data_IF_572479386691
#
_entry.id   IF_572479386691
#
_cell.length_a   1.000
_cell.length_b   1.000
_cell.length_c   1.000
_cell.angle_alpha   90.00
_cell.angle_beta   90.00
_cell.angle_gamma   90.00
#
_symmetry.space_group_name_H-M   'P 1'
#
loop_
_entity.id
_entity.type
_entity.pdbx_description
1 polymer ?
#
# COMPACT_ATOMS: atom_id res chain seq x y z
N UNK A 1 31.01 2.40 22.45
CA UNK A 1 30.39 1.14 21.54
C UNK A 1 31.55 0.63 21.18
N UNK A 2 32.43 -0.17 21.39
CA UNK A 2 33.63 -0.86 20.67
C UNK A 2 32.49 -1.67 19.68
N UNK A 3 32.30 -1.00 18.43
CA UNK A 3 32.23 -2.44 17.21
C UNK A 3 32.89 -2.76 16.47
N UNK A 4 33.60 -3.67 16.67
CA UNK A 4 34.74 -4.60 16.03
C UNK A 4 34.00 -5.39 14.87
N UNK A 5 34.18 -4.53 13.54
CA UNK A 5 33.61 -4.79 12.14
C UNK A 5 34.26 -6.24 11.51
N UNK A 6 33.29 -6.99 11.33
CA UNK A 6 33.79 -8.55 10.66
C UNK A 6 34.10 -8.02 9.51
N UNK A 7 35.30 -7.62 9.79
CA UNK A 7 36.46 -7.93 8.21
C UNK A 7 36.98 -9.19 7.59
N UNK A 8 35.65 -9.76 7.09
CA UNK A 8 36.41 -11.20 6.15
C UNK A 8 37.18 -10.72 5.79
N UNK A 9 38.45 -10.86 5.31
CA UNK A 9 39.36 -10.87 4.35
C UNK A 9 38.86 -12.50 3.35
N UNK A 10 38.51 -12.20 1.92
CA UNK A 10 38.18 -13.43 1.60
C UNK A 10 39.37 -14.24 0.71
N UNK A 11 39.91 -15.04 1.66
CA UNK A 11 40.79 -16.50 1.23
C UNK A 11 40.04 -17.16 0.02
N UNK A 12 39.94 -16.56 -0.68
CA UNK A 12 39.00 -17.45 -2.19
C UNK A 12 37.55 -17.51 -1.72
N UNK A 13 36.92 -17.77 -2.88
CA UNK A 13 35.50 -17.64 -2.74
C UNK A 13 34.72 -19.15 -1.73
N UNK A 14 34.96 -19.16 -0.60
CA UNK A 14 34.17 -19.88 0.11
C UNK A 14 32.85 -19.43 0.49
N UNK A 15 32.26 -19.48 -0.76
CA UNK A 15 30.80 -18.52 -1.01
C UNK A 15 29.63 -20.51 -1.33
N UNK A 16 29.00 -20.84 -0.64
CA UNK A 16 28.01 -21.45 -1.06
C UNK A 16 27.49 -20.65 -2.02
N UNK A 17 27.12 -21.24 -3.76
CA UNK A 17 26.48 -21.11 -4.71
C UNK A 17 24.98 -21.27 -4.86
N UNK A 18 24.47 -21.45 -3.60
CA UNK A 18 22.76 -21.68 -3.09
C UNK A 18 21.90 -20.25 -3.32
N UNK A 19 21.48 -19.63 -4.82
CA UNK A 19 21.58 -19.00 -4.87
C UNK A 19 19.27 -19.22 -5.12
N UNK A 20 18.72 -18.28 -4.30
CA UNK A 20 16.98 -18.51 -4.35
C UNK A 20 16.29 -18.41 -5.37
N UNK A 21 17.18 -18.10 -7.31
CA UNK A 21 16.96 -18.20 -7.94
C UNK A 21 16.22 -19.78 -8.30
N UNK A 22 17.33 -20.99 -7.88
CA UNK A 22 16.50 -22.24 -8.06
C UNK A 22 15.08 -22.87 -7.26
N UNK A 23 14.57 -21.81 -6.21
CA UNK A 23 13.18 -22.10 -6.01
C UNK A 23 12.40 -21.95 -6.40
N UNK A 24 11.63 -22.95 -6.66
CA UNK A 24 9.76 -22.73 -7.58
C UNK A 24 9.33 -22.12 -6.85
N UNK A 25 8.93 -20.77 -7.11
CA UNK A 25 8.06 -19.58 -6.38
C UNK A 25 6.72 -19.76 -6.51
N UNK A 26 5.74 -20.11 -5.45
CA UNK A 26 4.16 -19.91 -5.42
C UNK A 26 3.69 -18.89 -6.10
N UNK A 27 2.81 -19.33 -7.34
CA UNK A 27 1.67 -18.29 -7.93
C UNK A 27 0.89 -18.01 -6.52
N UNK A 28 0.38 -16.97 -6.86
CA UNK A 28 -1.12 -16.23 -6.03
C UNK A 28 -1.94 -17.55 -5.51
N UNK A 29 -2.33 -18.46 -6.57
CA UNK A 29 -3.75 -19.11 -6.28
C UNK A 29 -2.90 -20.57 -4.83
N UNK A 30 -1.60 -21.06 -5.93
CA UNK A 30 -0.92 -21.85 -4.90
C UNK A 30 -0.16 -21.56 -3.33
N UNK A 31 -0.28 -20.08 -3.02
CA UNK A 31 0.39 -19.68 -2.16
C UNK A 31 -0.90 -19.35 -1.08
N UNK A 32 -1.98 -18.67 -1.33
CA UNK A 32 -3.11 -18.33 -1.08
C UNK A 32 -3.63 -19.93 -0.49
N UNK A 33 -3.80 -20.51 -1.22
CA UNK A 33 -4.44 -22.73 -1.07
C UNK A 33 -3.55 -23.08 0.34
N UNK A 34 -2.19 -22.61 -0.10
CA UNK A 34 -1.68 -23.43 1.59
C UNK A 34 -1.40 -22.53 2.66
N UNK A 35 -1.58 -21.15 2.34
CA UNK A 35 -1.82 -20.04 3.78
C UNK A 35 -2.78 -20.49 4.76
N UNK A 36 -4.06 -20.98 3.88
CA UNK A 36 -5.54 -20.97 4.77
C UNK A 36 -5.57 -22.35 4.86
N UNK A 37 -5.00 -23.29 4.24
CA UNK A 37 -4.28 -24.82 5.16
C UNK A 37 -4.03 -24.64 6.38
N UNK A 38 -2.86 -23.46 6.36
CA UNK A 38 -1.44 -23.81 7.32
C UNK A 38 -2.43 -23.66 9.13
N UNK A 39 -2.14 -24.47 9.65
CA UNK A 39 -2.52 -24.04 11.16
C UNK A 39 -1.16 -23.50 12.01
N UNK A 40 -1.04 -22.58 12.46
CA UNK A 40 0.08 -21.57 13.29
C UNK A 40 -0.11 -22.50 14.36
N UNK A 41 0.90 -23.10 15.01
CA UNK A 41 1.27 -23.91 16.15
C UNK A 41 1.31 -22.91 17.43
N UNK A 42 1.56 -21.63 17.11
CA UNK A 42 1.43 -20.67 18.09
C UNK A 42 0.00 -19.38 18.33
N UNK A 43 -0.67 -19.80 17.10
CA UNK A 43 -2.12 -19.39 17.40
C UNK A 43 -2.78 -18.94 18.61
N UNK A 44 -2.82 -19.98 19.83
CA UNK A 44 -3.06 -19.89 20.86
C UNK A 44 -2.22 -18.74 21.58
N UNK A 45 -1.50 -18.80 21.43
CA UNK A 45 -0.19 -17.82 22.20
C UNK A 45 0.07 -16.48 21.54
N UNK A 46 -0.52 -16.23 20.24
CA UNK A 46 -0.65 -14.84 19.88
C UNK A 46 -2.01 -14.52 19.98
N UNK A 47 -3.15 -14.95 19.70
CA UNK A 47 -4.50 -14.76 20.89
C UNK A 47 -3.95 -14.03 22.12
N UNK A 48 -3.50 -15.34 23.23
CA UNK A 48 -3.41 -14.97 24.21
C UNK A 48 -2.21 -13.21 24.53
N UNK A 49 -1.58 -13.14 23.89
CA UNK A 49 -0.77 -12.06 23.90
C UNK A 49 -1.85 -10.85 23.44
N UNK A 50 -2.13 -10.84 22.19
CA UNK A 50 -3.28 -9.59 21.84
C UNK A 50 -4.51 -9.42 23.28
N UNK A 51 -4.37 -10.33 23.77
CA UNK A 51 -5.96 -10.23 24.83
C UNK A 51 -4.79 -9.71 26.15
N UNK A 52 -3.89 -9.86 26.24
CA UNK A 52 -3.22 -8.85 27.62
C UNK A 52 -2.78 -7.72 26.93
N UNK A 53 -2.15 -7.39 25.49
CA UNK A 53 -2.44 -5.53 25.60
C UNK A 53 -3.87 -5.09 25.84
N UNK A 54 -4.92 -5.93 25.15
CA UNK A 54 -6.29 -5.51 25.50
C UNK A 54 -6.95 -4.90 26.75
N UNK A 55 -6.42 -5.79 27.67
CA UNK A 55 -6.08 -4.60 29.62
C UNK A 55 -5.93 -3.35 29.59
N UNK A 56 -4.86 -2.85 28.82
CA UNK A 56 -4.63 -1.61 28.53
C UNK A 56 -5.33 -0.75 27.86
N UNK A 57 -6.80 -1.28 27.17
CA UNK A 57 -6.90 -0.09 26.84
C UNK A 57 -7.82 1.01 27.53
N UNK A 58 -8.19 1.16 28.58
CA UNK A 58 -8.72 1.51 29.65
C UNK A 58 -7.58 2.70 29.84
N UNK A 59 -6.34 2.38 29.58
CA UNK A 59 -5.37 3.42 30.06
C UNK A 59 -5.25 3.79 28.89
N UNK A 60 -5.44 3.47 27.46
CA UNK A 60 -4.95 4.22 26.54
C UNK A 60 -6.02 5.24 26.16
N UNK A 61 -6.92 4.63 26.81
CA UNK A 61 -8.41 5.64 26.49
C UNK A 61 -8.14 7.01 27.40
N UNK A 62 -7.44 6.44 28.94
CA UNK A 62 -7.26 7.70 29.72
C UNK A 62 -6.09 8.85 29.04
N UNK A 63 -5.22 8.27 28.51
CA UNK A 63 -3.94 9.07 28.16
C UNK A 63 -4.37 9.86 26.91
N UNK A 64 -5.22 9.63 25.69
CA UNK A 64 -6.20 10.30 24.76
C UNK A 64 -6.77 11.04 25.07
N UNK A 65 -7.53 11.03 26.20
CA UNK A 65 -7.86 12.42 27.05
C UNK A 65 -7.33 13.71 27.59
N UNK A 66 -6.01 13.47 27.57
CA UNK A 66 -5.25 14.17 28.44
C UNK A 66 -4.22 14.52 27.12
N UNK A 67 -4.64 14.86 26.17
CA UNK A 67 -3.67 15.34 24.86
C UNK A 67 -2.77 14.23 24.08
N UNK A 68 -2.81 13.41 24.67
CA UNK A 68 -1.38 12.72 24.37
C UNK A 68 -1.90 11.42 22.91
N UNK A 69 -0.61 11.62 22.19
CA UNK A 69 -1.33 10.52 20.61
C UNK A 69 -0.79 9.66 21.60
N UNK A 70 -0.98 8.15 20.68
CA UNK A 70 -0.53 7.13 20.94
C UNK A 70 -0.30 6.27 19.57
N UNK A 71 0.92 5.56 20.07
CA UNK A 71 2.05 5.39 19.05
C UNK A 71 2.75 4.06 19.22
N UNK A 72 1.87 2.42 18.53
CA UNK A 72 1.85 1.53 19.04
C UNK A 72 3.27 0.93 18.03
N UNK A 73 4.14 0.43 18.70
CA UNK A 73 5.31 -0.23 18.08
C UNK A 73 5.29 -1.84 18.25
N UNK A 74 6.33 -2.29 17.51
CA UNK A 74 6.76 -3.62 18.26
C UNK A 74 6.42 -5.17 16.91
N UNK A 75 6.67 -6.37 16.79
CA UNK A 75 7.21 -7.15 15.99
C UNK A 75 5.69 -7.52 15.74
N UNK A 76 5.34 -7.65 14.94
CA UNK A 76 3.82 -8.51 13.83
C UNK A 76 2.79 -7.43 13.97
N UNK A 77 1.44 -8.00 12.81
CA UNK A 77 0.50 -6.96 12.62
C UNK A 77 -0.12 -6.30 14.09
N UNK A 78 -0.68 -5.00 13.92
CA UNK A 78 -1.15 -4.31 15.19
C UNK A 78 -2.70 -4.32 14.71
N UNK A 79 -2.89 -4.13 13.55
CA UNK A 79 -4.12 -4.44 13.01
C UNK A 79 -5.24 -4.84 13.91
N UNK A 80 -5.34 -5.36 13.76
CA UNK A 80 -6.29 -6.79 14.86
C UNK A 80 -6.46 -6.03 16.15
N UNK A 81 -5.89 -5.62 16.94
CA UNK A 81 -5.11 -4.59 18.30
C UNK A 81 -5.96 -3.34 18.48
N UNK A 82 -5.98 -2.71 17.20
CA UNK A 82 -6.24 -1.29 16.90
C UNK A 82 -7.60 -1.44 16.67
N UNK A 83 -8.42 -2.41 16.08
CA UNK A 83 -10.01 -2.58 15.59
C UNK A 83 -10.43 -3.28 17.11
N UNK A 84 -9.95 -3.94 17.26
CA UNK A 84 -10.56 -4.26 19.13
C UNK A 84 -10.13 -3.36 19.93
N UNK A 85 -9.94 -1.90 19.60
CA UNK A 85 -9.69 -0.92 20.58
C UNK A 85 -10.56 0.21 20.11
N UNK A 86 -10.43 0.27 18.36
CA UNK A 86 -11.73 1.10 18.41
C UNK A 86 -13.31 0.64 18.68
N UNK A 87 -13.78 -0.35 18.92
CA UNK A 87 -14.47 -1.26 19.22
C UNK A 87 -14.88 -1.10 20.37
N UNK A 88 -13.69 -1.05 21.46
CA UNK A 88 -13.61 -0.65 22.80
C UNK A 88 -13.77 0.86 23.26
N UNK A 89 -13.05 1.55 22.39
CA UNK A 89 -13.85 3.39 22.35
C UNK A 89 -15.60 3.59 21.81
N UNK A 90 -15.45 2.96 20.85
CA UNK A 90 -16.98 2.97 20.57
C UNK A 90 -17.82 2.41 21.76
N UNK A 91 -18.20 1.32 21.79
CA UNK A 91 -18.82 0.94 23.36
C UNK A 91 -18.91 1.47 24.21
N UNK A 92 -17.71 2.45 24.50
CA UNK A 92 -17.81 3.31 25.43
C UNK A 92 -17.99 4.78 25.11
N UNK A 93 -18.15 5.61 23.99
CA UNK A 93 -18.80 6.37 23.79
C UNK A 93 -20.15 6.59 24.30
N UNK A 94 -20.41 7.96 24.91
CA UNK A 94 -22.15 8.19 25.12
C UNK A 94 -22.60 8.98 23.88
N UNK A 95 -21.47 9.60 23.24
CA UNK A 95 -22.64 10.45 22.26
C UNK A 95 -21.89 10.13 20.82
N UNK A 96 -22.50 9.21 19.92
CA UNK A 96 -21.89 8.88 19.04
C UNK A 96 -22.03 9.68 17.10
N UNK A 97 -22.74 10.94 17.90
CA UNK A 97 -22.73 11.84 17.12
C UNK A 97 -22.05 12.64 17.11
N UNK A 98 -21.65 13.17 18.22
CA UNK A 98 -20.66 13.71 18.46
C UNK A 98 -18.67 13.46 18.68
N UNK A 99 -18.63 12.28 19.68
CA UNK A 99 -17.33 11.58 19.17
C UNK A 99 -17.24 10.75 17.54
N UNK A 100 -16.51 10.76 16.77
CA UNK A 100 -16.53 9.79 16.07
C UNK A 100 -14.95 9.03 15.60
N UNK A 101 -14.89 8.27 15.17
CA UNK A 101 -13.67 7.50 14.44
C UNK A 101 -13.76 7.07 13.25
N UNK A 102 -12.21 7.79 12.97
CA UNK A 102 -11.86 7.28 11.54
C UNK A 102 -10.83 6.21 11.46
N UNK A 103 -11.11 5.49 10.96
CA UNK A 103 -10.12 4.29 10.10
C UNK A 103 -9.11 4.98 9.26
N UNK A 104 -7.60 4.45 9.13
CA UNK A 104 -6.90 4.58 7.98
C UNK A 104 -5.66 3.77 7.67
N UNK A 105 -6.05 3.00 6.90
CA UNK A 105 -5.12 2.45 5.93
C UNK A 105 -3.70 2.53 5.55
N UNK A 106 -2.60 3.01 6.40
CA UNK A 106 -1.49 3.68 5.72
C UNK A 106 -0.58 2.51 5.10
N UNK A 107 -0.98 1.41 5.05
CA UNK A 107 -0.40 0.73 4.11
C UNK A 107 -0.25 0.31 2.62
N UNK A 108 -1.92 1.12 2.70
CA UNK A 108 -2.04 1.42 0.95
C UNK A 108 -1.58 1.81 0.03
N UNK A 109 -0.85 1.84 -0.84
CA UNK A 109 0.18 2.73 -1.75
C UNK A 109 -0.62 3.78 -2.41
N UNK A 110 -1.79 3.66 -2.87
CA UNK A 110 -2.84 4.79 -3.75
C UNK A 110 -3.12 5.70 -2.35
N UNK A 111 -2.66 5.83 -1.48
CA UNK A 111 -3.25 6.34 -0.44
C UNK A 111 -2.79 7.86 -0.86
N UNK A 112 -3.58 8.82 -0.46
CA UNK A 112 -3.03 10.08 -0.77
C UNK A 112 -3.50 11.11 0.78
N UNK A 113 -2.70 11.83 1.36
CA UNK A 113 -3.29 12.85 2.20
C UNK A 113 -4.34 13.51 2.34
N UNK A 114 -4.52 13.98 0.88
CA UNK A 114 -5.94 14.98 0.75
C UNK A 114 -7.10 13.72 1.01
N UNK A 115 -7.31 12.62 0.80
CA UNK A 115 -8.23 11.51 0.77
C UNK A 115 -8.15 11.02 2.38
N UNK A 116 -7.43 11.34 3.37
CA UNK A 116 -7.14 11.35 4.65
C UNK A 116 -8.08 12.26 4.99
N UNK A 117 -7.33 13.63 4.76
CA UNK A 117 -8.45 14.74 5.38
C UNK A 117 -9.97 15.13 4.75
N UNK A 118 -10.10 14.56 3.80
CA UNK A 118 -11.18 14.21 3.60
C UNK A 118 -12.26 13.86 4.11
N UNK A 119 -11.88 12.50 4.13
CA UNK A 119 -12.57 11.27 4.98
C UNK A 119 -12.62 12.48 6.34
N UNK A 120 -11.74 12.53 6.74
CA UNK A 120 -11.59 13.83 8.61
C UNK A 120 -12.50 14.43 8.49
N UNK A 121 -12.93 15.76 7.35
CA UNK A 121 -13.90 16.29 7.19
C UNK A 121 -15.32 16.20 7.23
N UNK A 122 -15.28 14.88 6.15
CA UNK A 122 -16.80 14.03 5.65
C UNK A 122 -17.00 13.28 7.05
N UNK A 123 -16.10 13.40 8.13
CA UNK A 123 -16.88 12.66 9.32
C UNK A 123 -17.44 14.04 10.35
N UNK A 124 -17.23 15.18 10.13
CA UNK A 124 -17.46 16.01 10.73
C UNK A 124 -18.19 16.90 10.43
N UNK A 125 -18.40 17.22 8.77
CA UNK A 125 -19.58 18.21 8.56
C UNK A 125 -20.34 17.62 7.28
N UNK A 126 -20.32 16.17 7.52
CA UNK A 126 -21.15 15.10 6.01
C UNK A 126 -20.18 15.03 4.94
N UNK A 127 -21.02 13.79 4.33
CA UNK A 127 -20.15 13.39 2.89
C UNK A 127 -20.56 14.55 1.86
N UNK A 128 -19.33 14.69 1.77
CA UNK A 128 -19.13 15.82 0.44
C UNK A 128 -18.80 17.05 0.58
N UNK A 129 -18.56 17.21 1.87
CA UNK A 129 -17.39 18.47 2.03
C UNK A 129 -16.47 18.97 1.44
N UNK A 130 -16.16 19.72 0.29
CA UNK A 130 -15.12 20.39 0.00
C UNK A 130 -14.43 21.33 0.68
N UNK A 131 -13.11 20.58 1.47
CA UNK A 131 -12.25 21.72 2.34
C UNK A 131 -11.06 22.09 1.40
N UNK A 132 -10.86 22.03 0.09
CA UNK A 132 -10.19 22.46 -0.82
C UNK A 132 -9.07 21.98 -1.60
N UNK A 133 -8.17 22.91 -1.90
CA UNK A 133 -7.48 21.97 -3.39
C UNK A 133 -6.43 21.38 -2.87
N UNK A 134 -5.20 22.40 -1.86
CA UNK A 134 -4.21 21.73 -1.32
C UNK A 134 -3.77 21.00 -0.19
N UNK A 135 -3.18 20.66 0.01
CA UNK A 135 -3.29 19.79 1.58
C UNK A 135 -2.78 20.59 2.52
N UNK A 136 -2.17 21.72 2.89
CA UNK A 136 -2.00 22.74 3.67
C UNK A 136 -3.29 23.88 3.81
N UNK A 137 -3.90 23.85 2.93
CA UNK A 137 -5.14 25.15 2.59
C UNK A 137 -6.53 23.67 3.45
N UNK A 138 -5.96 22.59 3.03
CA UNK A 138 -7.18 21.78 3.61
C UNK A 138 -7.82 21.78 4.98
N UNK A 139 -5.97 21.25 5.97
CA UNK A 139 -5.98 21.38 7.23
C UNK A 139 -6.39 22.74 7.46
N UNK A 140 -6.01 23.70 7.17
CA UNK A 140 -6.56 25.20 8.19
C UNK A 140 -7.99 25.15 7.88
N UNK A 141 -8.59 24.92 6.99
CA UNK A 141 -10.11 24.49 6.98
C UNK A 141 -10.81 23.53 7.78
N UNK A 142 -10.09 22.65 8.18
CA UNK A 142 -10.70 21.59 8.86
C UNK A 142 -10.23 22.04 10.28
N UNK A 143 -9.46 22.81 10.80
CA UNK A 143 -9.26 23.29 12.08
C UNK A 143 -10.31 24.24 12.23
N UNK A 144 -10.67 25.06 11.64
CA UNK A 144 -11.37 26.29 11.55
C UNK A 144 -12.82 25.53 11.64
N UNK A 145 -13.51 24.52 11.14
CA UNK A 145 -14.20 23.77 10.95
C UNK A 145 -14.73 23.19 12.65
N UNK A 146 -13.66 22.93 13.32
CA UNK A 146 -13.23 21.90 14.55
C UNK A 146 -13.66 22.75 15.36
N UNK A 147 -12.77 24.05 14.97
CA UNK A 147 -13.06 25.00 16.01
C UNK A 147 -14.51 26.03 16.53
N UNK A 148 -15.55 25.80 15.02
CA UNK A 148 -16.95 26.36 14.92
C UNK A 148 -17.48 25.66 16.30
N UNK A 149 -17.40 24.12 16.21
CA UNK A 149 -18.29 23.05 16.87
C UNK A 149 -17.21 22.47 17.96
N UNK A 150 -16.33 22.94 18.99
CA UNK A 150 -16.03 22.65 20.34
C UNK A 150 -16.06 21.60 20.72
N UNK A 151 -17.67 21.07 20.22
CA UNK A 151 -18.29 19.83 21.24
C UNK A 151 -17.97 18.40 20.13
N UNK A 152 -17.90 18.52 18.92
CA UNK A 152 -17.31 17.41 18.36
C UNK A 152 -15.77 16.59 18.48
N UNK A 153 -15.86 15.39 18.67
CA UNK A 153 -14.04 14.95 18.86
C UNK A 153 -14.18 13.95 17.68
N UNK A 154 -12.54 13.82 17.46
CA UNK A 154 -12.71 12.83 16.28
C UNK A 154 -11.37 11.86 16.79
N UNK A 155 -11.61 10.69 16.72
CA UNK A 155 -10.34 9.90 16.73
C UNK A 155 -9.85 9.59 15.30
N UNK A 156 -8.29 9.85 15.55
CA UNK A 156 -7.91 9.47 14.17
C UNK A 156 -7.30 7.83 14.58
N UNK A 157 -7.38 6.85 13.85
CA UNK A 157 -6.64 5.75 14.10
C UNK A 157 -6.25 5.31 12.79
N UNK A 158 -4.86 5.52 12.58
CA UNK A 158 -3.87 4.93 11.43
C UNK A 158 -3.06 3.59 11.70
N UNK A 159 -3.19 2.89 10.79
CA UNK A 159 -2.62 1.77 10.28
C UNK A 159 -1.14 2.38 9.64
N UNK A 160 0.15 1.74 10.37
CA UNK A 160 0.95 1.73 9.62
C UNK A 160 1.74 2.68 8.90
N UNK A 161 1.96 3.98 9.74
CA UNK A 161 1.83 5.37 9.84
C UNK A 161 3.14 5.78 8.80
N UNK A 162 4.09 4.88 8.84
CA UNK A 162 5.64 4.65 8.21
C UNK A 162 5.16 3.91 7.54
N UNK A 163 4.13 3.88 6.34
CA UNK A 163 3.40 3.37 4.93
C UNK A 163 4.11 4.36 3.55
N UNK A 164 4.36 3.75 2.46
CA UNK A 164 4.74 4.41 1.72
C UNK A 164 4.24 5.80 1.39
N UNK A 165 2.86 5.50 1.34
CA UNK A 165 1.99 6.69 1.28
C UNK A 165 2.32 8.25 2.06
N UNK A 166 2.39 7.24 3.71
CA UNK A 166 2.22 8.67 4.72
C UNK A 166 3.47 8.89 5.38
N UNK A 167 4.92 7.87 4.87
CA UNK A 167 5.93 8.19 5.30
C UNK A 167 6.62 9.53 4.79
N UNK A 168 5.85 10.24 4.51
CA UNK A 168 6.35 11.40 3.04
C UNK A 168 6.52 12.77 4.37
N UNK A 169 7.76 13.61 4.27
CA UNK A 169 7.71 14.74 5.71
C UNK A 169 6.79 15.69 5.35
N UNK A 170 6.17 16.05 4.19
CA UNK A 170 5.29 16.83 4.28
C UNK A 170 3.42 16.15 4.45
N UNK A 171 3.71 14.98 4.15
CA UNK A 171 2.58 14.14 5.00
C UNK A 171 2.37 13.67 6.72
N UNK A 172 3.82 14.11 6.78
CA UNK A 172 3.79 13.91 8.49
C UNK A 172 3.91 15.36 9.37
N UNK A 173 4.31 16.04 8.51
CA UNK A 173 3.77 17.39 9.34
C UNK A 173 2.33 17.84 8.99
N UNK A 174 1.55 17.49 8.29
CA UNK A 174 0.15 17.91 8.20
C UNK A 174 -0.45 17.01 9.55
N UNK A 175 -0.04 15.69 9.64
CA UNK A 175 -0.56 14.60 10.62
C UNK A 175 -0.10 15.49 11.90
N UNK A 176 0.96 15.88 11.92
CA UNK A 176 1.31 16.60 13.60
C UNK A 176 0.75 17.31 14.14
N UNK A 177 0.31 18.32 12.48
CA UNK A 177 -0.45 19.65 13.39
C UNK A 177 -1.61 19.29 13.37
N UNK A 178 -2.06 18.07 12.54
CA UNK A 178 -3.78 17.81 12.69
C UNK A 178 -4.13 17.72 14.17
N UNK A 179 -2.88 16.32 14.50
CA UNK A 179 -2.88 15.61 15.95
C UNK A 179 -2.70 15.99 17.26
N UNK A 180 -2.11 17.63 17.08
CA UNK A 180 -2.31 18.71 17.98
C UNK A 180 -3.58 19.74 18.30
N UNK A 181 -4.33 19.15 17.08
CA UNK A 181 -5.46 20.03 17.81
C UNK A 181 -6.10 19.07 19.03
N UNK A 182 -6.90 19.61 20.02
CA UNK A 182 -7.82 19.70 21.27
C UNK A 182 -9.11 18.61 20.91
N UNK A 183 -9.33 18.44 19.96
CA UNK A 183 -10.56 17.75 19.47
C UNK A 183 -10.18 16.31 18.39
N UNK A 184 -8.97 16.39 18.19
CA UNK A 184 -8.48 15.30 17.52
C UNK A 184 -7.38 14.40 18.09
N UNK A 185 -8.01 13.19 18.29
CA UNK A 185 -6.91 12.02 18.79
C UNK A 185 -6.63 10.94 18.44
N UNK A 186 -5.39 11.02 18.07
CA UNK A 186 -4.66 9.97 16.97
C UNK A 186 -3.66 9.01 17.71
N UNK A 187 -4.29 7.88 16.77
CA UNK A 187 -3.64 6.75 17.69
C UNK A 187 -2.62 6.02 16.13
N UNK A 188 -1.72 5.52 16.27
CA UNK A 188 -1.19 5.15 14.73
C UNK A 188 -0.54 3.97 15.40
N UNK A 189 -0.21 2.97 14.03
CA UNK A 189 0.63 2.39 14.63
C UNK A 189 1.88 1.71 13.56
N UNK A 190 3.15 1.78 14.07
CA UNK A 190 4.55 1.77 13.01
C UNK A 190 4.77 0.09 13.22
N UNK A 191 5.67 -0.24 12.20
CA UNK A 191 6.26 -1.29 11.72
C UNK A 191 7.56 -1.49 11.08
N UNK A 192 7.86 -0.28 10.73
CA UNK A 192 9.72 -0.52 10.36
C UNK A 192 10.37 -0.05 11.60
N UNK A 193 11.80 -0.64 12.04
CA UNK A 193 12.22 -0.64 12.94
C UNK A 193 13.16 1.21 12.65
N UNK A 194 13.17 1.38 11.92
CA UNK A 194 13.63 3.11 12.07
C UNK A 194 12.65 4.01 11.75
N UNK A 195 11.50 3.39 12.12
CA UNK A 195 10.34 4.82 12.54
C UNK A 195 10.42 6.45 12.89
N UNK A 196 11.58 5.81 14.27
CA UNK A 196 11.96 7.12 15.21
C UNK A 196 12.74 7.90 14.12
N UNK A 197 12.97 7.82 12.89
CA UNK A 197 13.98 8.57 12.10
C UNK A 197 13.24 9.38 11.16
N UNK A 198 11.69 9.60 11.25
CA UNK A 198 10.31 9.99 10.37
C UNK A 198 10.13 11.12 11.22
N UNK A 199 10.82 11.38 12.27
CA UNK A 199 10.43 13.22 13.54
C UNK A 199 11.71 13.11 13.77
N UNK A 200 11.36 14.34 13.66
CA UNK A 200 12.75 15.46 14.34
C UNK A 200 12.21 15.75 15.27
N UNK A 201 13.10 16.99 16.30
CA UNK A 201 12.31 17.31 17.58
C UNK A 201 11.08 17.86 17.55
N UNK A 202 10.67 18.67 16.12
CA UNK A 202 9.68 19.39 16.12
C UNK A 202 8.46 18.76 15.79
N UNK A 203 8.50 17.39 15.12
CA UNK A 203 7.49 16.92 14.72
C UNK A 203 7.36 15.63 15.98
N UNK A 204 8.50 15.68 17.34
CA UNK A 204 7.79 14.25 18.07
C UNK A 204 7.13 15.10 18.91
N UNK A 205 7.92 16.57 19.18
CA UNK A 205 6.23 17.79 19.91
C UNK A 205 5.04 18.10 19.71
N UNK A 206 4.95 18.06 18.36
CA UNK A 206 3.74 18.03 17.55
C UNK A 206 2.80 16.70 17.82
N UNK A 207 3.07 15.47 17.92
CA UNK A 207 2.40 14.58 17.67
C UNK A 207 2.54 14.03 19.10
N UNK A 208 3.26 14.43 20.14
CA UNK A 208 3.05 14.15 21.94
C UNK A 208 2.71 12.66 21.82
N UNK A 209 3.26 12.06 20.85
CA UNK A 209 3.27 10.40 21.56
C UNK A 209 3.76 10.21 22.63
N UNK A 210 2.73 9.30 23.40
CA UNK A 210 3.01 7.93 23.97
C UNK A 210 3.48 6.41 23.20
N UNK A 211 4.33 6.08 23.49
CA UNK A 211 4.88 5.20 23.09
C UNK A 211 4.85 3.25 23.91
N UNK A 212 4.07 2.68 23.56
CA UNK A 212 3.26 1.24 23.53
C UNK A 212 4.05 -0.01 22.66
N UNK A 213 4.47 -0.56 23.42
CA UNK A 213 5.09 -1.90 22.78
C UNK A 213 3.94 -2.51 22.61
N UNK A 214 3.53 -3.26 21.47
CA UNK A 214 2.47 -4.26 21.18
C UNK A 214 2.83 -5.22 20.04
N UNK A 215 4.09 -5.47 21.05
CA UNK A 215 4.32 -6.89 20.33
C UNK A 215 3.63 -8.05 19.90
N UNK A 216 2.91 -8.27 18.87
CA UNK A 216 1.90 -9.30 18.65
C UNK A 216 2.44 -10.70 17.82
N UNK A 217 3.44 -10.38 17.23
CA UNK A 217 3.68 -11.72 16.27
C UNK A 217 2.65 -12.20 15.21
N UNK A 218 1.99 -11.40 15.45
CA UNK A 218 0.89 -11.91 13.79
C UNK A 218 1.37 -11.47 12.48
N UNK A 219 0.91 -12.45 11.74
CA UNK A 219 1.24 -12.23 10.08
C UNK A 219 0.89 -10.83 9.80
N UNK A 220 1.44 -10.43 8.91
CA UNK A 220 1.53 -9.08 8.18
C UNK A 220 0.27 -9.67 6.82
N UNK A 221 -1.09 -10.15 6.67
CA UNK A 221 -1.28 -10.92 6.01
C UNK A 221 -2.31 -9.61 4.80
N UNK A 222 -2.74 -8.37 5.53
CA UNK A 222 -3.49 -7.48 4.53
C UNK A 222 -2.35 -6.35 4.16
N UNK A 223 -1.18 -5.81 4.87
CA UNK A 223 -0.29 -5.01 4.90
C UNK A 223 0.98 -5.40 3.67
N UNK A 224 1.00 -6.56 3.38
CA UNK A 224 2.13 -7.28 2.63
C UNK A 224 1.37 -8.18 1.52
N UNK A 225 1.59 -7.99 0.18
CA UNK A 225 1.43 -8.46 -0.71
C UNK A 225 2.28 -9.54 -0.84
N UNK A 226 2.58 -10.52 0.30
CA UNK A 226 3.64 -11.25 0.13
C UNK A 226 4.38 -12.07 -1.18
N UNK A 227 3.39 -12.38 -2.11
CA UNK A 227 3.53 -12.74 -3.61
C UNK A 227 4.07 -11.89 -4.39
N UNK A 228 3.43 -10.40 -4.28
CA UNK A 228 3.87 -9.50 -5.44
C UNK A 228 5.46 -9.40 -4.71
N UNK A 229 5.51 -9.08 -3.54
CA UNK A 229 6.93 -8.15 -2.85
C UNK A 229 7.61 -9.71 -2.87
N UNK A 230 7.70 -10.28 -3.28
CA UNK A 230 8.60 -11.83 -3.36
C UNK A 230 8.75 -12.26 -4.60
N UNK A 231 8.11 -11.82 -5.46
CA UNK A 231 8.35 -12.01 -7.09
C UNK A 231 9.30 -10.51 -7.43
N UNK A 232 8.84 -9.50 -6.49
CA UNK A 232 10.01 -8.21 -6.66
C UNK A 232 11.03 -8.09 -6.59
N UNK A 233 11.24 -8.85 -5.31
CA UNK A 233 13.00 -9.06 -4.17
C UNK A 233 13.73 -9.62 -5.08
N UNK A 234 13.08 -10.65 -5.76
CA UNK A 234 13.85 -11.74 -7.10
C UNK A 234 13.93 -11.14 -8.25
N UNK A 235 13.59 -9.82 -8.45
CA UNK A 235 13.45 -9.71 -10.26
C UNK A 235 12.71 -10.03 -11.02
N UNK A 236 11.61 -11.00 -10.80
CA UNK A 236 10.09 -11.92 -11.46
C UNK A 236 9.32 -11.03 -11.59
N UNK A 237 9.38 -9.48 -11.77
CA UNK A 237 8.17 -8.19 -12.36
C UNK A 237 7.41 -8.88 -13.34
N UNK A 238 7.83 -10.30 -14.28
CA UNK A 238 6.79 -10.10 -14.93
C UNK A 238 5.36 -11.23 -14.68
N UNK A 239 5.99 -11.46 -13.31
CA UNK A 239 4.50 -12.61 -13.02
C UNK A 239 3.40 -11.92 -11.72
N UNK A 240 3.84 -10.39 -11.89
CA UNK A 240 2.40 -10.17 -11.75
C UNK A 240 1.16 -10.17 -11.38
N UNK A 241 0.25 -9.68 -10.69
CA UNK A 241 -1.37 -9.69 -11.20
C UNK A 241 -1.12 -8.20 -11.88
N UNK A 242 -0.21 -7.59 -12.28
CA UNK A 242 0.16 -6.37 -13.53
C UNK A 242 0.78 -6.83 -15.15
N UNK A 243 1.17 -8.62 -14.36
CA UNK A 243 2.42 -8.96 -15.20
C UNK A 243 1.31 -10.28 -16.23
N UNK A 244 2.20 -11.11 -16.65
CA UNK A 244 1.61 -12.65 -17.30
C UNK A 244 0.29 -13.35 -16.51
N UNK A 245 0.50 -13.29 -14.98
CA UNK A 245 -0.09 -14.06 -14.23
C UNK A 245 -1.91 -13.22 -14.09
N UNK A 246 -1.69 -11.86 -14.00
CA UNK A 246 -3.39 -11.18 -13.89
C UNK A 246 -3.84 -11.41 -15.34
N UNK A 247 -2.59 -10.77 -16.36
CA UNK A 247 -3.23 -10.90 -17.87
C UNK A 247 -4.18 -12.51 -17.98
N UNK A 248 -3.58 -13.14 -17.36
CA UNK A 248 -4.19 -14.34 -17.41
C UNK A 248 -5.43 -14.56 -17.12
N UNK A 249 -5.88 -14.17 -15.73
CA UNK A 249 -6.93 -14.29 -15.17
C UNK A 249 -7.99 -13.25 -15.73
N UNK A 250 -7.54 -12.30 -16.12
CA UNK A 250 -8.84 -11.31 -17.11
C UNK A 250 -8.70 -12.18 -18.21
N UNK A 251 -7.90 -12.25 -19.31
CA UNK A 251 -8.36 -13.55 -20.28
C UNK A 251 -8.96 -14.90 -20.10
N UNK A 252 -8.83 -14.84 -18.76
CA UNK A 252 -10.44 -16.31 -18.77
C UNK A 252 -11.58 -15.52 -18.29
N UNK A 253 -11.37 -14.46 -17.66
CA UNK A 253 -13.53 -13.58 -17.86
C UNK A 253 -13.87 -13.10 -18.84
N UNK A 254 -12.93 -12.53 -19.85
CA UNK A 254 -13.50 -12.34 -21.24
C UNK A 254 -14.59 -13.14 -21.68
N UNK A 255 -15.74 -12.46 -22.30
CA UNK A 255 -16.10 -12.56 -23.55
C UNK A 255 -15.05 -13.83 -24.31
N UNK A 256 -15.87 -14.77 -25.93
CA UNK A 256 -14.88 -15.70 -26.42
C UNK A 256 -14.82 -14.37 -27.29
N UNK A 257 -15.22 -13.25 -28.33
CA UNK A 257 -15.07 -12.45 -28.95
C UNK A 257 -13.78 -11.73 -28.49
N UNK A 258 -13.83 -11.14 -27.46
CA UNK A 258 -12.81 -10.47 -26.89
C UNK A 258 -11.54 -10.93 -26.39
N UNK A 259 -11.60 -12.36 -26.20
CA UNK A 259 -10.46 -13.08 -26.52
C UNK A 259 -9.73 -13.02 -27.71
N UNK A 260 -10.61 -13.54 -28.61
CA UNK A 260 -10.43 -13.31 -30.40
C UNK A 260 -9.73 -11.76 -30.81
N UNK A 261 -10.26 -11.14 -30.15
CA UNK A 261 -9.80 -9.30 -30.35
C UNK A 261 -8.14 -9.25 -29.73
N UNK A 262 -8.25 -9.68 -28.40
CA UNK A 262 -6.96 -9.29 -27.61
C UNK A 262 -5.70 -10.81 -28.83
N UNK A 263 -6.07 -11.45 -29.22
CA UNK A 263 -5.18 -12.33 -29.77
C UNK A 263 -4.88 -11.80 -31.29
N UNK A 264 -5.80 -11.25 -31.93
CA UNK A 264 -5.63 -10.39 -33.20
C UNK A 264 -4.37 -8.92 -32.78
N UNK A 265 -4.87 -8.23 -31.52
CA UNK A 265 -3.78 -7.26 -30.78
C UNK A 265 -2.39 -7.79 -30.48
N UNK A 266 -2.36 -8.83 -30.22
CA UNK A 266 -1.03 -9.26 -29.59
C UNK A 266 -0.27 -9.83 -31.16
N UNK A 267 -1.02 -10.64 -31.92
CA UNK A 267 -0.34 -10.88 -33.27
C UNK A 267 0.18 -9.70 -33.86
N UNK A 268 -0.41 -8.96 -34.45
CA UNK A 268 -0.02 -7.67 -34.91
C UNK A 268 1.50 -7.02 -33.90
N UNK A 269 0.94 -6.92 -32.70
CA UNK A 269 2.09 -5.95 -31.44
C UNK A 269 3.32 -7.21 -31.88
N UNK A 270 3.50 -8.27 -32.23
CA UNK A 270 4.64 -9.21 -32.43
C UNK A 270 5.38 -9.56 -33.47
N UNK A 271 4.16 -9.26 -34.94
CA UNK A 271 4.71 -8.80 -35.78
C UNK A 271 5.37 -7.68 -36.59
N UNK A 272 4.36 -6.38 -35.60
CA UNK A 272 5.45 -5.07 -35.53
C UNK A 272 6.96 -5.21 -34.26
N UNK A 273 7.04 -5.87 -33.55
CA UNK A 273 8.39 -6.30 -32.99
C UNK A 273 9.48 -6.67 -33.64
N UNK A 274 9.07 -8.14 -34.20
CA UNK A 274 9.73 -8.40 -35.51
C UNK A 274 10.19 -7.79 -36.43
N UNK A 275 9.21 -6.71 -37.18
CA UNK A 275 10.37 -5.74 -37.91
C UNK A 275 10.98 -5.01 -37.77
N UNK A 276 11.48 -4.31 -36.61
CA UNK A 276 12.47 -3.39 -35.93
C UNK A 276 13.74 -4.16 -35.92
N UNK A 277 14.51 -4.12 -36.88
CA UNK A 277 15.80 -4.61 -36.96
C UNK A 277 16.31 -4.28 -36.11
N UNK A 278 16.99 -5.23 -35.13
CA UNK A 278 18.01 -5.31 -33.93
C UNK A 278 19.66 -4.57 -34.59
N UNK A 279 19.78 -3.30 -34.41
CA UNK A 279 20.42 -2.52 -34.70
C UNK A 279 21.88 -3.20 -34.27
N UNK A 280 22.47 -3.99 -34.35
CA UNK A 280 24.24 -4.60 -34.03
C UNK A 280 24.62 -3.12 -33.67
N UNK A 281 24.58 -2.84 -32.28
CA UNK A 281 25.33 -1.58 -32.05
C UNK A 281 26.62 -2.85 -31.38
N UNK A 282 27.59 -2.64 -32.86
CA UNK A 282 28.99 -3.30 -32.35
C UNK A 282 29.83 -2.26 -30.90
N UNK A 283 30.09 -2.87 -30.55
CA UNK A 283 31.18 -2.95 -28.73
C UNK A 283 32.11 -1.76 -29.45
N UNK A 284 32.59 -1.05 -28.17
CA UNK A 284 33.44 -0.02 -28.17
C UNK A 284 33.35 1.25 -27.68
N UNK A 285 32.56 1.19 -26.92
CA UNK A 285 33.55 2.57 -26.11
C UNK A 285 32.49 2.44 -24.93
N UNK A 286 33.67 2.31 -23.31
CA UNK A 286 33.21 2.35 -22.38
C UNK A 286 32.49 3.49 -21.36
N UNK A 287 31.85 3.62 -20.57
CA UNK A 287 31.50 4.45 -19.15
C UNK A 287 30.11 5.05 -19.66
N UNK A 288 28.97 4.53 -19.21
CA UNK A 288 28.07 5.32 -18.45
C UNK A 288 27.33 4.78 -17.83
N UNK A 289 26.67 4.69 -16.57
CA UNK A 289 26.42 4.51 -15.71
C UNK A 289 24.66 3.81 -15.60
N UNK A 290 23.92 3.09 -14.63
CA UNK A 290 22.60 1.86 -14.76
C UNK A 290 21.62 2.82 -14.94
N UNK A 291 21.45 3.96 -15.02
CA UNK A 291 19.95 4.66 -14.79
C UNK A 291 19.87 5.42 -16.55
N UNK A 292 19.60 4.15 -17.79
CA UNK A 292 19.28 4.12 -18.75
C UNK A 292 18.00 2.79 -19.35
N UNK A 293 18.26 1.73 -18.61
CA UNK A 293 17.36 0.93 -18.96
C UNK A 293 15.84 0.90 -18.91
N UNK A 294 15.58 2.01 -18.37
CA UNK A 294 14.06 1.81 -17.63
C UNK A 294 13.58 3.00 -18.94
N UNK A 295 13.83 3.38 -19.93
CA UNK A 295 12.92 4.60 -20.88
C UNK A 295 13.43 3.97 -22.77
N UNK A 296 13.86 3.05 -22.57
CA UNK A 296 13.47 2.31 -24.60
C UNK A 296 11.78 1.18 -23.86
N UNK A 297 11.13 1.61 -23.61
CA UNK A 297 9.91 1.04 -24.09
C UNK A 297 9.72 1.81 -25.51
N UNK A 298 9.95 0.89 -26.49
CA UNK A 298 9.57 1.28 -27.46
C UNK A 298 7.75 0.96 -27.79
N UNK A 299 7.25 2.14 -27.71
CA UNK A 299 5.63 2.24 -28.05
C UNK A 299 5.19 1.63 -29.48
N UNK A 300 5.54 -0.02 -29.40
CA UNK A 300 4.92 -0.66 -30.38
C UNK A 300 3.17 -0.77 -30.32
N UNK A 301 2.78 0.92 -30.59
CA UNK A 301 1.49 0.95 -30.43
C UNK A 301 0.45 0.10 -32.10
N UNK A 302 -0.82 -0.57 -32.21
CA UNK A 302 -1.21 -0.85 -33.18
C UNK A 302 -2.13 0.01 -33.33
N UNK A 303 -1.94 0.84 -34.45
CA UNK A 303 -3.16 1.49 -34.92
C UNK A 303 -4.78 1.53 -34.96
N UNK A 304 -5.77 2.19 -34.58
CA UNK A 304 -7.08 1.51 -34.58
C UNK A 304 -7.73 1.22 -34.88
N UNK A 305 -7.63 2.09 -36.49
CA UNK A 305 -7.96 1.77 -37.66
C UNK A 305 -7.66 0.51 -38.12
N UNK A 306 -6.60 0.10 -38.38
CA UNK A 306 -5.59 -1.47 -38.85
C UNK A 306 -6.33 -2.62 -38.10
N UNK A 307 -6.16 -2.35 -36.39
CA UNK A 307 -6.99 -3.18 -35.71
C UNK A 307 -8.59 -3.44 -36.18
N UNK A 308 -9.15 -2.40 -36.25
CA UNK A 308 -10.92 -2.52 -36.70
C UNK A 308 -11.02 -3.21 -38.07
N UNK A 309 -10.40 -2.79 -38.90
CA UNK A 309 -10.26 -3.55 -40.11
C UNK A 309 -10.00 -4.81 -40.21
N UNK A 310 -8.82 -5.54 -39.63
CA UNK A 310 -8.79 -7.12 -39.00
C UNK A 310 -9.53 -7.85 -38.37
N UNK A 311 -9.96 -6.63 -36.83
CA UNK A 311 -11.46 -7.43 -36.47
C UNK A 311 -12.73 -7.82 -37.21
N UNK A 312 -12.81 -6.70 -37.86
CA UNK A 312 -14.17 -7.17 -38.73
C UNK A 312 -13.77 -8.30 -40.12
N UNK A 313 -12.65 -8.07 -40.52
CA UNK A 313 -12.07 -9.34 -41.34
C UNK A 313 -12.19 -10.43 -40.98
N UNK A 314 -11.69 -10.95 -39.99
CA UNK A 314 -12.08 -11.91 -38.91
C UNK A 314 -13.55 -12.32 -38.29
N UNK A 315 -14.24 -11.66 -38.57
CA UNK A 315 -15.75 -11.67 -37.77
C UNK A 315 -15.70 -11.07 -36.50
N UNK A 316 -15.28 -10.79 -36.09
CA UNK A 316 -15.20 -10.94 -34.70
C UNK A 316 -15.91 -9.38 -33.70
N UNK A 317 -16.17 -8.64 -34.42
CA UNK A 317 -17.13 -7.13 -34.35
C UNK A 317 -17.76 -6.91 -35.52
N UNK A 318 -19.26 -6.78 -35.78
CA UNK A 318 -19.52 -6.46 -37.19
C UNK A 318 -20.30 -4.64 -37.01
N UNK A 319 -19.98 -4.14 -35.81
CA UNK A 319 -19.75 -2.57 -35.84
C UNK A 319 -18.79 -1.74 -34.59
N UNK A 320 -18.50 -0.57 -35.11
CA UNK A 320 -17.30 -0.03 -34.76
C UNK A 320 -18.11 0.22 -32.91
N UNK A 321 -19.15 0.46 -32.90
CA UNK A 321 -19.57 0.79 -31.29
C UNK A 321 -19.53 -0.35 -30.40
N UNK A 322 -19.29 -1.76 -31.29
CA UNK A 322 -19.52 -2.62 -30.30
C UNK A 322 -17.80 -3.16 -30.10
N UNK A 323 -17.12 -2.46 -31.34
CA UNK A 323 -15.44 -2.87 -31.33
C UNK A 323 -14.87 -1.53 -29.82
N UNK A 324 -15.63 -0.68 -29.67
CA UNK A 324 -15.03 -0.10 -28.79
C UNK A 324 -15.34 -0.31 -27.37
N UNK A 325 -16.49 -1.14 -27.25
CA UNK A 325 -17.23 -1.36 -26.36
C UNK A 325 -16.30 -2.94 -25.89
N UNK A 326 -15.61 -3.50 -26.61
CA UNK A 326 -14.55 -4.82 -26.72
C UNK A 326 -13.19 -3.95 -26.67
N UNK A 327 -12.75 -3.01 -26.96
CA UNK A 327 -11.72 -2.22 -26.33
C UNK A 327 -11.69 -1.45 -25.45
N UNK A 328 -12.76 -1.06 -24.50
CA UNK A 328 -12.81 -0.46 -23.62
C UNK A 328 -12.70 -1.53 -22.31
N UNK A 329 -13.05 -2.59 -22.46
CA UNK A 329 -12.88 -3.78 -21.74
C UNK A 329 -11.50 -4.34 -21.28
N UNK A 330 -10.78 -4.32 -22.87
CA UNK A 330 -9.23 -4.40 -22.63
C UNK A 330 -8.43 -3.41 -22.20
N UNK A 331 -8.75 -2.31 -22.43
CA UNK A 331 -8.02 -1.32 -21.66
C UNK A 331 -7.97 -0.74 -20.13
#
# INVERSE_FOLDING_TARGET
MNYTFLKIDPEGPKTANSNLSSLELLDHEEYFSLARTYKDQHEDDMNFLQDVHAKSFNQWKFELTQDFNICLYGWGSKRSLLLKFAEHIYNTMIDHSRERIVMVNGYVQNLTIRDLLNTVAGSISGIGTKIGSQPAEMLENLTMLLDEDKSQHVTLIVHSLDGSALRRPASQMILSRLSSHPQVRLVVSVDHPSFHLLWDSSLRSAFNFLFHDCTTFLPYTVEVDVVDEVHDLLGRTGRKVGGKGGVSFVLKSLPENAKNLFRVLVGEQLAAMDEIPVIEHNSWDDKDGPNRAANRKSESGVEYRVLYQKAVEEFICSNEMKFQNFAKRVS
#
